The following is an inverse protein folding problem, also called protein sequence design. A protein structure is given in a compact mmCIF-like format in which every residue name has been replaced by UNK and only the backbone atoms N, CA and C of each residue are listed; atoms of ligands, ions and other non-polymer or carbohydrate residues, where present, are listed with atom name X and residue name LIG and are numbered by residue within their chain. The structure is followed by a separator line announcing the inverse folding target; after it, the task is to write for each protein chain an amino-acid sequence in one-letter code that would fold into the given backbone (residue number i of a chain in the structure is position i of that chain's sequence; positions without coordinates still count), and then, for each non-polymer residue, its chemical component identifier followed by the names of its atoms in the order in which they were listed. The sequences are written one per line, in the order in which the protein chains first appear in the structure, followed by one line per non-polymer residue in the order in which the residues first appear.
data_IF_970594947614
#
_entry.id   IF_970594947614
#
_cell.length_a   1.000
_cell.length_b   1.000
_cell.length_c   1.000
_cell.angle_alpha   90.00
_cell.angle_beta   90.00
_cell.angle_gamma   90.00
#
_symmetry.space_group_name_H-M   'P 1'
#
loop_
_entity.id
_entity.type
_entity.pdbx_description
1 polymer ?
#
# COMPACT_ATOMS: atom_id res chain seq x y z
N UNK A 1 20.76 24.99 -29.49
CA UNK A 1 19.11 24.62 -30.06
C UNK A 1 19.37 22.95 -30.01
N UNK A 2 18.72 21.97 -28.83
CA UNK A 2 18.25 20.97 -28.65
C UNK A 2 18.13 20.56 -27.34
N UNK A 3 17.24 21.06 -26.65
CA UNK A 3 16.53 20.65 -25.38
C UNK A 3 15.44 19.57 -25.60
N UNK A 4 15.64 18.84 -26.21
CA UNK A 4 14.75 17.45 -26.43
C UNK A 4 14.01 16.97 -25.76
N UNK A 5 13.15 16.94 -25.07
CA UNK A 5 11.96 16.11 -24.58
C UNK A 5 12.27 15.03 -23.38
N UNK A 6 13.33 15.31 -22.86
CA UNK A 6 13.65 14.69 -21.27
C UNK A 6 12.43 14.05 -20.30
N UNK A 7 11.28 15.09 -20.83
CA UNK A 7 9.79 14.16 -19.59
C UNK A 7 9.18 14.91 -20.78
N UNK A 8 7.76 14.73 -20.19
CA UNK A 8 6.70 15.05 -20.68
C UNK A 8 6.51 16.57 -20.27
N UNK A 9 6.74 17.57 -20.86
CA UNK A 9 7.29 19.17 -20.31
C UNK A 9 6.00 19.34 -18.95
N UNK A 10 6.04 20.51 -18.36
CA UNK A 10 5.10 20.58 -18.06
C UNK A 10 3.89 21.74 -18.96
N UNK A 11 4.43 21.30 -20.14
CA UNK A 11 3.19 22.34 -21.19
C UNK A 11 2.11 21.09 -21.75
N UNK A 12 2.23 19.83 -21.28
CA UNK A 12 1.42 18.61 -22.27
C UNK A 12 0.11 18.68 -21.29
N UNK A 13 -1.05 19.35 -22.63
CA UNK A 13 -2.18 19.10 -22.39
C UNK A 13 -3.06 18.14 -21.89
N UNK A 14 -4.09 18.32 -21.63
CA UNK A 14 -5.54 17.46 -21.15
C UNK A 14 -5.19 16.56 -22.82
N UNK A 15 -4.98 15.37 -22.57
CA UNK A 15 -5.08 14.32 -23.50
C UNK A 15 -6.40 14.21 -23.83
N UNK A 16 -7.17 13.84 -25.37
CA UNK A 16 -8.17 14.01 -26.08
C UNK A 16 -8.04 13.40 -26.83
N UNK A 17 -9.28 12.17 -26.50
CA UNK A 17 -9.96 11.05 -27.28
C UNK A 17 -11.24 11.30 -27.94
N UNK A 18 -11.21 11.39 -29.58
CA UNK A 18 -12.47 11.58 -29.67
C UNK A 18 -12.68 10.75 -30.44
N UNK A 19 -14.03 10.31 -31.29
CA UNK A 19 -15.04 9.32 -31.66
C UNK A 19 -15.99 9.63 -32.47
N UNK A 20 -16.31 9.40 -33.61
CA UNK A 20 -17.10 9.87 -34.38
C UNK A 20 -18.63 9.45 -33.92
N UNK A 21 -18.83 8.75 -33.27
CA UNK A 21 -19.88 8.20 -32.29
C UNK A 21 -20.96 7.58 -33.44
N UNK A 22 -21.78 6.80 -32.96
CA UNK A 22 -22.69 6.13 -33.60
C UNK A 22 -22.79 5.60 -35.11
N UNK A 23 -22.17 5.21 -36.04
CA UNK A 23 -22.42 4.41 -37.69
C UNK A 23 -20.73 5.01 -37.75
N UNK A 24 -19.89 5.76 -37.60
CA UNK A 24 -18.24 5.10 -38.16
C UNK A 24 -17.07 4.58 -37.29
N UNK A 25 -16.03 4.26 -37.81
CA UNK A 25 -14.68 3.45 -36.80
C UNK A 25 -13.46 5.16 -37.38
N UNK A 26 -13.26 5.13 -36.41
CA UNK A 26 -11.64 5.89 -36.19
C UNK A 26 -11.95 6.75 -34.73
N UNK A 27 -10.76 7.03 -34.08
CA UNK A 27 -10.60 7.25 -32.85
C UNK A 27 -9.32 8.49 -33.25
N UNK A 28 -9.49 9.91 -32.80
CA UNK A 28 -8.76 10.55 -33.13
C UNK A 28 -8.10 11.45 -31.91
N UNK A 29 -7.19 11.42 -31.27
CA UNK A 29 -6.31 11.96 -30.11
C UNK A 29 -5.23 13.47 -30.30
N UNK A 30 -5.54 14.07 -29.34
CA UNK A 30 -5.05 15.47 -29.57
C UNK A 30 -4.23 15.40 -27.92
N UNK A 31 -3.60 16.77 -28.09
CA UNK A 31 -2.94 17.02 -26.80
C UNK A 31 -3.48 18.73 -26.66
N UNK A 32 -4.26 18.94 -25.70
CA UNK A 32 -4.71 20.31 -25.66
C UNK A 32 -4.01 21.33 -24.60
N UNK A 33 -3.22 22.28 -25.05
CA UNK A 33 -2.56 23.29 -24.71
C UNK A 33 -3.43 24.46 -24.08
N UNK A 34 -2.78 25.49 -23.72
CA UNK A 34 -3.23 27.10 -23.21
C UNK A 34 -4.18 27.75 -24.94
N UNK A 35 -3.08 27.42 -25.42
CA UNK A 35 -2.95 27.99 -26.58
C UNK A 35 -4.14 27.39 -28.24
N UNK A 36 -4.43 26.23 -27.43
CA UNK A 36 -5.05 25.62 -28.75
C UNK A 36 -6.60 25.22 -28.02
N UNK A 37 -7.51 25.92 -27.24
CA UNK A 37 -8.65 25.64 -26.94
C UNK A 37 -9.60 26.02 -27.43
N UNK A 38 -9.96 27.07 -28.68
CA UNK A 38 -10.50 26.86 -29.77
C UNK A 38 -10.57 26.23 -30.72
N UNK A 39 -9.74 25.17 -31.07
CA UNK A 39 -9.92 24.00 -31.59
C UNK A 39 -10.63 23.02 -30.93
N UNK A 40 -10.47 22.74 -29.47
CA UNK A 40 -11.29 22.07 -28.69
C UNK A 40 -12.64 22.51 -28.52
N UNK A 41 -13.17 23.75 -28.84
CA UNK A 41 -14.27 23.99 -28.71
C UNK A 41 -14.97 23.42 -29.94
N UNK A 42 -14.53 23.36 -30.80
CA UNK A 42 -15.15 23.18 -32.52
C UNK A 42 -14.70 21.77 -32.10
N UNK A 43 -13.82 20.87 -31.64
CA UNK A 43 -14.02 19.34 -31.67
C UNK A 43 -15.19 18.65 -30.44
N UNK A 44 -15.42 19.57 -29.54
CA UNK A 44 -16.70 19.91 -28.55
C UNK A 44 -17.83 19.48 -29.52
N UNK A 45 -18.16 20.15 -30.78
CA UNK A 45 -19.28 20.09 -31.53
C UNK A 45 -19.46 19.40 -32.93
N UNK A 46 -18.31 18.64 -33.34
CA UNK A 46 -18.34 18.04 -34.14
C UNK A 46 -18.09 16.28 -33.65
N UNK A 47 -17.62 16.09 -32.42
CA UNK A 47 -17.24 14.92 -32.07
C UNK A 47 -18.89 14.18 -31.31
N UNK A 48 -19.08 12.92 -31.17
CA UNK A 48 -20.36 12.10 -30.59
C UNK A 48 -19.87 11.46 -29.45
N UNK A 49 -18.65 11.32 -29.61
CA UNK A 49 -17.74 10.89 -27.99
C UNK A 49 -16.36 11.42 -28.19
N UNK A 50 -16.29 12.20 -27.01
CA UNK A 50 -15.56 12.92 -26.13
C UNK A 50 -14.64 12.13 -24.82
N UNK A 51 -13.55 11.82 -24.81
CA UNK A 51 -12.88 11.76 -23.58
C UNK A 51 -11.82 12.27 -23.02
N UNK A 52 -11.66 13.02 -22.01
CA UNK A 52 -10.67 14.22 -21.63
C UNK A 52 -9.91 13.61 -20.48
N UNK A 53 -8.68 13.28 -20.91
CA UNK A 53 -7.57 12.57 -19.11
C UNK A 53 -6.22 13.66 -18.97
N UNK A 54 -6.53 13.96 -17.53
CA UNK A 54 -5.47 15.21 -17.07
C UNK A 54 -4.86 13.97 -16.45
N UNK A 55 -3.67 13.95 -16.26
CA UNK A 55 -2.94 13.00 -15.55
C UNK A 55 -2.10 13.76 -14.73
N UNK A 56 -1.12 12.87 -13.65
CA UNK A 56 -0.17 13.68 -12.86
C UNK A 56 1.44 13.45 -13.93
N UNK A 57 2.23 13.64 -13.65
CA UNK A 57 3.48 14.05 -14.12
C UNK A 57 3.85 12.76 -14.55
N UNK A 58 3.65 11.97 -15.55
CA UNK A 58 4.23 10.68 -16.29
C UNK A 58 5.78 11.05 -16.71
N UNK A 59 6.57 10.13 -16.25
CA UNK A 59 8.06 9.94 -16.21
C UNK A 59 8.09 8.54 -17.53
N UNK A 60 8.91 8.96 -18.56
CA UNK A 60 9.20 7.76 -18.78
C UNK A 60 10.31 6.64 -18.62
N UNK A 61 10.13 5.82 -19.23
CA UNK A 61 11.45 5.11 -18.75
C UNK A 61 12.69 5.34 -18.91
N UNK A 62 13.58 4.98 -17.78
CA UNK A 62 15.02 5.55 -18.59
C UNK A 62 15.37 6.90 -17.46
N UNK A 63 14.42 7.19 -16.76
CA UNK A 63 14.77 8.67 -15.83
C UNK A 63 14.96 8.79 -14.72
N UNK A 64 16.33 9.28 -14.75
CA UNK A 64 16.44 9.53 -13.09
C UNK A 64 16.22 10.66 -12.46
N UNK A 65 16.16 11.95 -12.84
CA UNK A 65 15.22 12.73 -12.04
C UNK A 65 13.92 13.21 -12.37
N UNK A 66 13.47 13.13 -10.68
CA UNK A 66 12.36 13.22 -10.59
C UNK A 66 12.40 14.85 -10.47
N UNK A 67 10.88 14.97 -11.23
CA UNK A 67 10.54 16.77 -10.80
C UNK A 67 10.25 16.97 -9.77
N UNK A 68 10.72 18.40 -9.36
CA UNK A 68 9.74 19.11 -8.25
C UNK A 68 8.59 18.79 -8.30
N UNK A 69 7.81 18.84 -9.45
CA UNK A 69 6.55 19.26 -9.43
C UNK A 69 5.97 17.87 -10.26
N UNK A 70 6.23 16.59 -9.87
CA UNK A 70 5.46 15.20 -9.78
C UNK A 70 4.21 15.24 -9.50
N UNK A 71 3.75 15.77 -8.22
CA UNK A 71 2.70 15.58 -7.29
C UNK A 71 1.24 16.55 -8.38
N UNK A 72 1.95 17.38 -8.98
CA UNK A 72 1.02 18.40 -9.63
C UNK A 72 0.07 17.36 -10.82
N UNK A 73 -1.23 18.04 -11.10
CA UNK A 73 -1.64 17.43 -12.39
C UNK A 73 -1.25 18.35 -13.49
N UNK A 74 -1.37 18.01 -14.97
CA UNK A 74 -0.53 18.60 -15.99
C UNK A 74 -1.74 19.42 -17.19
N UNK A 75 -1.94 20.57 -16.24
CA UNK A 75 -3.19 21.07 -16.70
C UNK A 75 -3.31 22.27 -15.73
N UNK A 76 -2.97 23.31 -16.78
CA UNK A 76 -3.17 24.78 -16.47
C UNK A 76 -4.54 25.15 -15.54
N UNK A 77 -4.42 26.10 -14.56
CA UNK A 77 -5.33 26.33 -13.59
C UNK A 77 -6.85 27.30 -14.71
N UNK A 78 -5.87 27.68 -15.64
CA UNK A 78 -7.18 28.50 -16.72
C UNK A 78 -8.14 27.41 -17.36
N UNK A 79 -6.60 26.38 -18.14
CA UNK A 79 -7.44 24.76 -18.85
C UNK A 79 -8.11 24.43 -17.98
N UNK A 80 -7.87 23.75 -16.78
CA UNK A 80 -8.60 23.33 -15.79
C UNK A 80 -10.60 23.95 -15.98
N UNK A 81 -10.41 25.33 -15.52
CA UNK A 81 -11.38 25.76 -15.47
C UNK A 81 -12.47 25.90 -16.66
N UNK A 82 -11.51 26.59 -17.79
CA UNK A 82 -12.72 26.54 -19.20
C UNK A 82 -12.96 24.73 -19.49
N UNK A 83 -12.30 23.76 -19.18
CA UNK A 83 -12.74 22.22 -19.36
C UNK A 83 -13.76 22.06 -18.66
N UNK A 84 -13.51 22.46 -17.56
CA UNK A 84 -14.60 22.50 -16.48
C UNK A 84 -16.04 23.01 -16.73
N UNK A 85 -15.94 23.87 -16.94
CA UNK A 85 -17.11 25.07 -17.83
C UNK A 85 -17.66 24.59 -18.88
N UNK A 86 -16.94 23.93 -19.94
CA UNK A 86 -17.10 23.14 -21.27
C UNK A 86 -17.86 21.76 -20.96
N UNK A 87 -17.99 21.31 -19.69
CA UNK A 87 -18.56 19.93 -19.39
C UNK A 87 -19.48 20.41 -18.67
N UNK A 88 -19.73 21.03 -18.33
CA UNK A 88 -20.92 22.19 -17.02
C UNK A 88 -20.79 21.05 -15.68
N UNK A 89 -19.38 20.73 -15.44
CA UNK A 89 -19.48 20.16 -14.33
C UNK A 89 -19.97 20.69 -13.14
N UNK A 90 -20.31 19.64 -11.98
CA UNK A 90 -20.79 19.76 -10.92
C UNK A 90 -19.75 20.39 -9.71
N UNK A 91 -20.02 21.50 -9.38
CA UNK A 91 -19.03 21.74 -8.19
C UNK A 91 -18.66 20.57 -7.02
N UNK A 92 -19.72 19.95 -6.55
CA UNK A 92 -19.41 18.73 -5.52
C UNK A 92 -18.64 17.91 -6.42
N UNK A 93 -18.55 17.30 -7.79
CA UNK A 93 -17.41 16.73 -7.95
C UNK A 93 -16.00 17.27 -8.21
N UNK A 94 -15.60 18.26 -8.22
CA UNK A 94 -14.25 18.96 -8.14
C UNK A 94 -14.14 19.03 -6.42
N UNK A 95 -14.84 19.25 -5.54
CA UNK A 95 -15.19 19.25 -4.14
C UNK A 95 -14.86 17.86 -3.75
N UNK A 96 -15.46 16.61 -4.17
CA UNK A 96 -14.47 15.19 -4.20
C UNK A 96 -13.07 15.05 -4.02
N UNK A 97 -12.66 15.30 -5.75
CA UNK A 97 -11.62 15.64 -5.46
C UNK A 97 -10.20 16.25 -4.81
N UNK A 98 -10.90 16.97 -4.19
CA UNK A 98 -9.74 17.97 -3.31
C UNK A 98 -9.83 17.23 -2.07
N UNK A 99 -10.93 17.02 -1.26
CA UNK A 99 -11.06 16.35 -0.06
C UNK A 99 -10.81 14.73 0.29
N UNK A 100 -9.81 14.76 0.49
CA UNK A 100 -8.90 13.18 1.09
C UNK A 100 -9.84 12.29 1.68
N UNK A 101 -11.02 12.90 2.01
CA UNK A 101 -11.55 11.96 2.67
C UNK A 101 -13.12 11.60 2.40
N UNK A 102 -13.54 12.09 1.20
CA UNK A 102 -14.72 11.55 0.33
C UNK A 102 -14.21 10.31 -0.87
N UNK A 103 -14.21 9.43 -0.54
CA UNK A 103 -14.16 8.13 -0.30
C UNK A 103 -14.75 8.02 -2.18
N UNK A 104 -16.10 7.89 -1.66
CA UNK A 104 -16.61 7.41 -3.06
C UNK A 104 -16.66 8.74 -4.31
N UNK A 105 -17.22 10.08 -3.93
CA UNK A 105 -17.38 10.91 -3.92
C UNK A 105 -18.72 11.01 -5.38
N UNK A 106 -19.38 10.54 -5.09
CA UNK A 106 -20.05 9.86 -6.19
C UNK A 106 -21.57 10.82 -6.50
N UNK A 107 -22.09 11.36 -7.57
CA UNK A 107 -23.14 12.16 -7.51
C UNK A 107 -24.13 11.84 -9.02
N UNK A 108 -24.78 11.98 -9.52
CA UNK A 108 -26.09 12.08 -10.18
C UNK A 108 -26.64 13.26 -10.17
N UNK A 109 -27.11 14.07 -11.44
CA UNK A 109 -27.51 15.29 -12.12
C UNK A 109 -28.04 15.13 -13.05
N UNK A 110 -30.03 15.13 -13.44
CA UNK A 110 -30.07 15.05 -14.18
C UNK A 110 -30.28 16.58 -14.75
N UNK A 111 -30.14 16.66 -15.93
CA UNK A 111 -30.33 18.35 -16.66
C UNK A 111 -31.06 18.44 -17.23
N UNK A 112 -32.65 18.85 -17.44
CA UNK A 112 -33.59 19.26 -18.45
C UNK A 112 -33.10 20.68 -19.09
N UNK A 113 -32.51 20.78 -20.75
CA UNK A 113 -32.92 22.12 -21.37
C UNK A 113 -34.01 22.31 -21.74
N UNK A 114 -33.74 23.81 -22.16
CA UNK A 114 -34.87 24.33 -22.74
C UNK A 114 -35.62 23.88 -23.53
N UNK A 115 -34.81 22.96 -24.39
CA UNK A 115 -35.48 22.11 -25.88
C UNK A 115 -36.04 20.96 -25.01
N UNK A 116 -36.20 20.64 -24.05
CA UNK A 116 -37.03 19.11 -23.59
C UNK A 116 -35.91 18.22 -23.77
N UNK A 117 -34.51 18.22 -24.50
CA UNK A 117 -33.65 17.27 -24.02
C UNK A 117 -33.03 17.31 -22.91
N UNK A 118 -33.26 16.15 -22.19
CA UNK A 118 -32.59 15.81 -21.08
C UNK A 118 -30.82 15.26 -21.27
N UNK A 119 -30.26 15.52 -20.45
CA UNK A 119 -28.81 15.21 -20.43
C UNK A 119 -28.54 14.62 -18.37
N UNK A 120 -27.82 13.16 -18.63
CA UNK A 120 -27.55 12.85 -17.26
C UNK A 120 -26.11 13.06 -17.37
N UNK A 121 -25.34 13.95 -15.81
CA UNK A 121 -24.03 13.95 -15.24
C UNK A 121 -24.29 12.83 -14.41
N UNK A 122 -23.07 12.12 -14.04
CA UNK A 122 -22.95 11.45 -13.25
C UNK A 122 -21.43 11.36 -13.03
N UNK A 123 -20.66 11.31 -11.67
CA UNK A 123 -19.45 11.45 -11.17
C UNK A 123 -19.17 10.16 -9.76
N UNK A 124 -17.82 9.82 -9.84
CA UNK A 124 -17.22 9.34 -9.24
C UNK A 124 -15.99 9.81 -8.79
N UNK A 125 -15.36 9.01 -7.63
CA UNK A 125 -13.53 9.63 -7.18
C UNK A 125 -13.73 7.77 -7.04
N UNK A 126 -12.53 6.85 -7.76
CA UNK A 126 -12.64 5.57 -8.11
C UNK A 126 -10.98 5.82 -7.25
N UNK A 127 -11.40 5.03 -5.93
CA UNK A 127 -9.67 4.61 -4.81
C UNK A 127 -9.06 3.55 -5.80
N UNK A 128 -7.83 3.53 -5.80
CA UNK A 128 -6.81 2.80 -6.97
C UNK A 128 -5.69 2.36 -5.69
N UNK A 129 -5.29 1.10 -5.61
CA UNK A 129 -4.15 0.67 -4.89
C UNK A 129 -3.31 0.24 -6.20
N UNK A 130 -2.11 0.32 -6.33
CA UNK A 130 -0.92 0.08 -6.72
C UNK A 130 0.10 -0.76 -6.51
N UNK A 131 0.62 -1.98 -6.81
CA UNK A 131 1.64 -2.42 -6.41
C UNK A 131 2.92 -2.51 -7.20
N UNK A 132 3.85 -2.18 -6.93
CA UNK A 132 5.16 -1.76 -7.40
C UNK A 132 6.67 -1.92 -7.03
N UNK A 133 7.73 -2.41 -7.64
CA UNK A 133 9.07 -2.48 -7.13
C UNK A 133 9.64 -1.00 -6.39
N UNK A 134 9.81 -1.13 -5.16
CA UNK A 134 10.33 -0.23 -4.57
C UNK A 134 11.37 0.59 -4.97
N UNK A 135 10.98 2.35 -4.95
CA UNK A 135 11.88 3.12 -6.09
C UNK A 135 12.58 3.48 -5.10
N UNK A 136 12.69 3.57 -3.95
CA UNK A 136 13.95 4.51 -3.19
C UNK A 136 15.04 2.93 -2.54
N UNK A 137 16.39 3.31 -2.31
CA UNK A 137 17.37 2.61 -1.79
C UNK A 137 16.80 2.40 -0.42
N UNK A 138 17.44 1.12 0.00
CA UNK A 138 17.59 0.41 1.23
C UNK A 138 17.90 1.32 2.37
N UNK A 139 18.76 2.52 2.54
CA UNK A 139 19.12 3.60 3.42
C UNK A 139 18.04 4.32 3.23
N UNK A 140 17.31 5.30 2.06
CA UNK A 140 16.66 6.12 2.22
C UNK A 140 14.65 5.86 2.96
N UNK A 141 14.76 4.44 2.80
CA UNK A 141 13.27 3.93 4.10
C UNK A 141 13.43 4.70 5.46
N UNK A 142 14.82 4.70 5.98
CA UNK A 142 14.79 4.67 7.06
C UNK A 142 14.92 6.12 7.71
N UNK A 143 15.04 6.98 6.96
CA UNK A 143 15.22 8.80 7.30
C UNK A 143 13.57 9.31 6.46
N UNK A 144 12.74 8.37 6.38
CA UNK A 144 11.55 9.38 5.69
C UNK A 144 10.40 8.93 6.61
N UNK A 145 9.33 10.27 6.87
CA UNK A 145 9.07 10.35 7.73
C UNK A 145 7.62 9.86 7.51
N UNK A 146 7.57 9.23 6.13
CA UNK A 146 6.42 8.12 5.73
C UNK A 146 6.76 6.67 6.07
N UNK A 147 8.00 6.09 6.10
CA UNK A 147 7.90 5.06 6.66
C UNK A 147 8.00 5.00 7.91
N UNK A 148 8.50 6.03 9.05
CA UNK A 148 7.76 6.20 10.25
C UNK A 148 6.42 5.86 10.92
N UNK A 149 5.90 6.46 9.69
CA UNK A 149 4.14 5.92 9.94
C UNK A 149 3.80 5.60 9.18
N UNK A 150 4.41 3.43 8.74
CA UNK A 150 3.12 2.53 7.91
C UNK A 150 2.22 2.33 8.28
N UNK A 151 1.62 2.67 9.49
CA UNK A 151 0.71 2.31 10.51
C UNK A 151 -0.98 3.37 9.48
N UNK A 152 -0.53 4.33 9.07
CA UNK A 152 -1.28 5.37 8.71
C UNK A 152 -1.82 4.72 7.17
N UNK A 153 -2.73 4.17 6.94
CA UNK A 153 -3.33 3.21 5.83
C UNK A 153 -4.01 4.27 4.95
N UNK A 154 -3.74 5.55 4.87
CA UNK A 154 -3.79 6.58 3.69
C UNK A 154 -2.32 6.97 3.09
N UNK A 155 -1.43 6.27 3.59
CA UNK A 155 -0.26 6.57 3.33
C UNK A 155 0.27 5.16 2.00
N UNK A 156 1.59 4.95 1.97
CA UNK A 156 1.76 3.39 0.93
C UNK A 156 2.33 2.47 1.84
N UNK A 157 1.81 1.48 1.83
CA UNK A 157 2.40 0.08 2.77
C UNK A 157 4.01 -0.65 1.90
N UNK A 158 5.02 -0.55 2.31
CA UNK A 158 6.49 -1.15 2.26
C UNK A 158 5.80 -2.31 2.68
N UNK A 159 6.24 -3.49 1.57
CA UNK A 159 6.73 -4.60 1.61
C UNK A 159 8.02 -5.10 1.69
N UNK A 160 8.96 -4.92 3.00
CA UNK A 160 10.54 -4.57 2.73
C UNK A 160 11.56 -6.16 2.81
N UNK A 161 10.48 -6.91 3.08
CA UNK A 161 10.87 -8.47 2.87
C UNK A 161 10.68 -9.26 0.76
N UNK A 162 10.12 -8.53 0.22
CA UNK A 162 9.54 -8.93 -1.45
C UNK A 162 9.69 -7.30 -2.25
N UNK A 163 10.77 -5.96 -1.45
CA UNK A 163 11.00 -4.73 -2.02
C UNK A 163 10.13 -4.44 -2.89
N UNK A 164 8.63 -4.26 -2.43
CA UNK A 164 7.46 -3.71 -3.47
C UNK A 164 6.76 -2.91 -2.64
N UNK A 165 6.25 -2.03 -2.90
CA UNK A 165 5.17 -0.61 -2.25
C UNK A 165 3.89 -0.64 -2.67
N UNK A 166 2.61 -1.03 -1.97
CA UNK A 166 1.06 -0.71 -2.11
C UNK A 166 1.15 0.98 -2.16
N UNK A 167 0.66 1.59 -3.30
CA UNK A 167 0.31 2.98 -3.39
C UNK A 167 -0.91 3.05 -3.30
N UNK A 168 -1.34 4.25 -2.73
CA UNK A 168 -2.91 4.81 -2.43
C UNK A 168 -2.79 5.67 -3.71
N UNK A 169 -3.85 5.52 -4.76
CA UNK A 169 -4.26 6.86 -5.48
C UNK A 169 -5.85 6.96 -5.80
N UNK A 170 -6.24 8.00 -6.60
CA UNK A 170 -7.55 8.01 -7.08
C UNK A 170 -8.04 8.06 -8.24
N UNK A 171 -8.73 7.96 -8.57
CA UNK A 171 -9.09 8.58 -10.46
C UNK A 171 -10.42 9.33 -10.43
N UNK A 172 -10.51 10.43 -10.36
CA UNK A 172 -11.37 11.19 -10.73
C UNK A 172 -12.03 10.85 -11.65
N UNK A 173 -13.61 10.45 -12.29
CA UNK A 173 -14.56 10.52 -13.17
C UNK A 173 -15.14 11.48 -13.34
N UNK A 174 -16.10 12.32 -14.53
CA UNK A 174 -16.90 12.98 -14.41
C UNK A 174 -17.52 12.39 -15.93
N UNK A 175 -18.85 12.31 -15.89
CA UNK A 175 -19.22 12.16 -17.56
C UNK A 175 -20.90 12.59 -17.70
N UNK A 176 -21.12 12.74 -18.59
CA UNK A 176 -22.45 13.98 -19.13
C UNK A 176 -22.96 13.00 -20.90
N UNK A 177 -23.97 12.76 -20.48
CA UNK A 177 -24.90 12.28 -21.66
C UNK A 177 -26.04 12.49 -21.72
N UNK A 178 -26.46 13.10 -23.14
CA UNK A 178 -27.35 13.98 -23.62
C UNK A 178 -28.39 13.24 -24.60
N UNK A 179 -28.06 11.72 -24.49
CA UNK A 179 -29.00 10.37 -25.47
C UNK A 179 -27.86 10.53 -26.62
N UNK A 180 -27.45 11.58 -27.36
CA UNK A 180 -26.51 11.06 -28.37
C UNK A 180 -24.77 11.61 -28.29
N UNK A 181 -24.27 12.77 -27.61
CA UNK A 181 -23.21 12.80 -27.15
C UNK A 181 -22.49 12.45 -25.98
N UNK A 182 -21.58 11.87 -25.97
CA UNK A 182 -20.89 11.14 -24.47
C UNK A 182 -19.86 12.16 -24.31
N UNK A 183 -19.71 12.94 -22.91
CA UNK A 183 -18.69 13.67 -22.74
C UNK A 183 -18.14 13.09 -21.71
N UNK A 184 -17.06 12.34 -21.38
CA UNK A 184 -16.44 11.91 -20.37
C UNK A 184 -14.81 12.94 -19.52
N UNK A 185 -14.72 13.28 -18.50
CA UNK A 185 -13.59 14.03 -18.26
C UNK A 185 -12.27 12.97 -16.82
N UNK A 186 -11.54 12.20 -17.28
CA UNK A 186 -10.96 11.30 -16.05
C UNK A 186 -9.56 12.52 -15.35
N UNK A 187 -9.30 11.93 -14.64
CA UNK A 187 -8.67 13.12 -13.47
C UNK A 187 -7.76 11.83 -12.64
N UNK A 188 -6.51 11.42 -13.65
CA UNK A 188 -6.18 10.51 -12.62
C UNK A 188 -5.07 11.40 -11.67
N UNK A 189 -4.92 11.00 -10.30
CA UNK A 189 -3.62 11.01 -9.67
C UNK A 189 -3.03 9.93 -9.32
N UNK A 190 -3.37 8.71 -9.97
CA UNK A 190 -1.45 8.23 -9.96
C UNK A 190 -0.29 8.70 -10.14
N UNK A 191 0.36 8.24 -9.38
CA UNK A 191 1.95 8.50 -9.01
C UNK A 191 2.55 8.41 -10.91
N UNK A 192 3.06 9.22 -11.38
CA UNK A 192 3.42 9.32 -12.53
C UNK A 192 4.36 8.69 -13.21
N UNK A 193 5.56 8.28 -12.33
CA UNK A 193 6.39 7.31 -12.27
C UNK A 193 6.10 5.82 -12.85
N UNK A 194 5.04 5.24 -12.61
CA UNK A 194 3.90 4.32 -12.69
C UNK A 194 3.25 4.37 -13.96
N UNK A 195 4.13 5.16 -14.97
CA UNK A 195 3.64 5.32 -16.55
C UNK A 195 3.28 4.34 -16.98
N UNK A 196 3.18 2.79 -16.93
CA UNK A 196 2.68 1.67 -17.47
C UNK A 196 1.32 1.59 -16.81
N UNK A 197 1.40 1.71 -15.85
CA UNK A 197 -0.06 1.42 -15.11
C UNK A 197 -1.34 2.99 -15.29
N UNK A 198 -0.44 3.96 -15.07
CA UNK A 198 -1.06 5.46 -15.07
C UNK A 198 -1.79 5.44 -16.52
N UNK A 199 -1.12 5.02 -17.28
CA UNK A 199 -1.38 5.25 -19.21
C UNK A 199 -2.07 3.99 -19.40
N UNK A 200 -2.46 2.96 -19.17
CA UNK A 200 -3.03 1.90 -19.25
C UNK A 200 -4.54 2.34 -19.49
N UNK A 201 -5.30 2.99 -18.86
CA UNK A 201 -6.73 3.49 -19.16
C UNK A 201 -7.06 3.76 -20.05
N UNK A 202 -6.07 5.04 -20.28
CA UNK A 202 -5.57 5.85 -22.21
C UNK A 202 -5.88 5.06 -23.20
N UNK A 203 -4.70 4.08 -22.66
CA UNK A 203 -4.98 3.20 -24.13
C UNK A 203 -5.60 2.23 -24.23
N UNK A 204 -6.45 1.60 -23.33
CA UNK A 204 -7.68 0.50 -23.22
C UNK A 204 -8.87 1.23 -24.15
N UNK A 205 -9.26 2.82 -23.83
CA UNK A 205 -10.68 3.82 -24.27
C UNK A 205 -10.24 3.89 -25.44
N UNK A 206 -8.74 4.69 -25.77
CA UNK A 206 -8.40 4.45 -27.09
C UNK A 206 -8.55 3.53 -28.07
N UNK A 207 -8.22 2.61 -27.94
CA UNK A 207 -8.34 1.10 -28.29
C UNK A 207 -9.60 0.59 -28.83
N UNK A 208 -10.34 0.76 -27.62
CA UNK A 208 -12.16 0.35 -27.43
C UNK A 208 -12.95 1.68 -28.39
N UNK A 209 -12.65 2.68 -28.82
CA UNK A 209 -13.43 4.08 -29.39
C UNK A 209 -12.84 3.89 -31.12
N UNK A 210 -11.49 3.25 -31.33
CA UNK A 210 -10.74 2.93 -32.31
C UNK A 210 -11.55 1.51 -33.13
N UNK A 211 -12.07 0.91 -32.19
CA UNK A 211 -12.44 -1.04 -32.69
C UNK A 211 -14.01 -0.62 -32.52
N UNK A 212 -14.70 0.16 -31.89
CA UNK A 212 -16.63 -0.37 -31.89
C UNK A 212 -16.94 0.91 -32.76
N UNK A 213 -18.01 0.35 -33.72
CA UNK A 213 -18.78 1.80 -34.13
C UNK A 213 -19.96 1.92 -33.01
N UNK A 214 -19.91 1.36 -31.91
CA UNK A 214 -20.66 1.07 -30.85
C UNK A 214 -20.52 1.82 -29.49
N UNK A 215 -19.47 2.83 -29.35
CA UNK A 215 -18.83 3.09 -28.35
C UNK A 215 -19.85 3.69 -27.16
N UNK A 216 -20.36 3.11 -26.32
CA UNK A 216 -21.51 3.27 -25.51
C UNK A 216 -21.25 4.59 -24.27
N UNK A 217 -22.18 5.35 -23.43
CA UNK A 217 -21.09 6.00 -22.40
C UNK A 217 -20.86 5.32 -21.28
N UNK A 218 -21.01 4.57 -21.31
CA UNK A 218 -20.28 3.44 -19.76
C UNK A 218 -19.16 2.82 -20.32
N UNK A 219 -18.40 2.20 -21.04
CA UNK A 219 -17.22 1.35 -21.76
C UNK A 219 -15.91 2.48 -21.24
N UNK A 220 -16.09 3.37 -21.15
CA UNK A 220 -14.64 4.44 -20.13
C UNK A 220 -15.18 3.86 -19.17
N UNK A 221 -16.28 3.60 -17.94
CA UNK A 221 -15.94 3.44 -16.82
C UNK A 221 -15.65 1.57 -16.91
N UNK A 222 -16.44 0.94 -17.75
CA UNK A 222 -15.60 -0.50 -17.58
C UNK A 222 -14.78 -0.45 -18.19
N UNK A 223 -14.03 0.33 -18.62
CA UNK A 223 -12.21 0.01 -19.01
C UNK A 223 -11.69 0.37 -17.71
N UNK A 224 -11.87 1.77 -16.87
CA UNK A 224 -11.36 2.22 -16.16
C UNK A 224 -12.00 1.05 -14.57
N UNK A 225 -12.65 0.28 -14.62
CA UNK A 225 -13.08 -0.64 -13.38
C UNK A 225 -12.61 -2.15 -13.61
N UNK A 226 -12.35 -2.17 -15.05
CA UNK A 226 -11.47 -3.13 -15.41
C UNK A 226 -10.24 -3.66 -14.55
N UNK A 227 -9.86 -2.37 -15.37
CA UNK A 227 -7.89 -1.79 -15.05
C UNK A 227 -8.00 -1.73 -13.51
N UNK A 228 -8.83 -1.04 -12.60
CA UNK A 228 -9.19 -0.71 -11.05
C UNK A 228 -9.02 -2.37 -10.56
N UNK A 229 -9.81 -3.66 -10.96
CA UNK A 229 -9.73 -5.00 -10.39
C UNK A 229 -8.71 -5.66 -10.28
N UNK A 230 -8.24 -5.28 -11.81
CA UNK A 230 -6.73 -5.69 -11.95
C UNK A 230 -5.38 -5.58 -11.15
N UNK A 231 -5.24 -4.27 -11.11
CA UNK A 231 -4.37 -3.52 -9.81
C UNK A 231 -4.64 -4.11 -8.60
N UNK A 232 -5.82 -4.13 -8.03
CA UNK A 232 -6.26 -4.56 -6.72
C UNK A 232 -6.05 -5.81 -6.45
N UNK A 233 -5.87 -6.64 -6.82
CA UNK A 233 -5.95 -7.94 -7.21
C UNK A 233 -4.83 -8.67 -7.42
N UNK A 234 -3.71 -7.57 -7.90
CA UNK A 234 -2.19 -7.26 -8.17
C UNK A 234 -1.54 -7.28 -6.80
N UNK A 235 -1.95 -5.56 -6.01
CA UNK A 235 -1.86 -5.74 -4.84
C UNK A 235 -2.06 -6.67 -3.34
N UNK A 236 -2.79 -7.38 -3.69
CA UNK A 236 -3.39 -8.33 -2.61
C UNK A 236 -2.48 -9.61 -2.98
N UNK A 237 -2.75 -9.41 -4.11
CA UNK A 237 -0.98 -11.27 -3.89
C UNK A 237 0.10 -10.83 -3.79
N UNK A 238 0.71 -9.03 -4.00
CA UNK A 238 1.98 -8.57 -3.41
C UNK A 238 2.06 -9.03 -1.16
N UNK A 239 0.96 -8.54 -0.80
CA UNK A 239 0.65 -8.60 0.21
C UNK A 239 0.36 -9.87 0.78
N UNK A 240 -0.33 -10.96 0.09
CA UNK A 240 -0.09 -12.62 0.14
C UNK A 240 1.67 -13.15 0.27
N UNK A 241 2.25 -12.90 -0.79
CA UNK A 241 4.30 -12.76 -0.70
C UNK A 241 4.64 -12.70 0.47
N UNK A 242 4.28 -11.55 0.74
CA UNK A 242 4.86 -10.70 2.35
C UNK A 242 4.06 -11.49 3.04
N UNK A 243 3.21 -11.74 3.27
CA UNK A 243 2.78 -12.62 4.69
C UNK A 243 3.59 -14.08 4.28
N UNK A 244 3.24 -14.62 3.49
CA UNK A 244 4.07 -16.44 2.96
C UNK A 244 5.50 -15.74 4.05
N UNK A 245 6.30 -14.93 3.41
CA UNK A 245 7.50 -14.26 4.23
C UNK A 245 7.66 -14.80 5.21
N UNK A 246 6.69 -14.07 6.39
CA UNK A 246 6.51 -13.95 7.42
C UNK A 246 6.07 -15.29 8.24
N UNK A 247 5.31 -16.22 7.54
CA UNK A 247 5.04 -17.51 8.09
C UNK A 247 6.09 -18.15 8.02
N UNK A 248 6.93 -18.38 7.22
CA UNK A 248 8.18 -19.14 6.90
C UNK A 248 9.14 -18.65 8.36
N UNK A 249 9.53 -17.34 7.98
CA UNK A 249 10.07 -17.42 9.64
C UNK A 249 9.64 -17.36 10.69
N UNK A 250 8.01 -17.28 10.90
CA UNK A 250 7.66 -17.91 12.37
C UNK A 250 7.91 -19.49 12.67
N UNK A 251 7.89 -20.13 11.66
CA UNK A 251 7.56 -21.55 11.56
C UNK A 251 9.17 -21.87 11.95
N UNK A 252 9.99 -21.39 11.10
CA UNK A 252 11.70 -21.89 11.70
C UNK A 252 11.81 -21.25 13.01
N UNK A 253 11.68 -20.48 13.28
CA UNK A 253 11.51 -19.76 14.60
C UNK A 253 11.12 -20.78 15.84
N UNK A 254 10.12 -21.54 15.46
CA UNK A 254 8.95 -22.15 16.39
C UNK A 254 10.09 -23.55 16.02
N UNK A 255 10.68 -24.12 15.04
CA UNK A 255 11.47 -25.13 14.32
C UNK A 255 12.63 -25.40 15.73
N UNK A 256 13.67 -23.88 15.32
CA UNK A 256 14.75 -23.68 16.29
C UNK A 256 14.93 -23.96 17.87
N UNK A 257 13.97 -23.85 18.38
CA UNK A 257 13.37 -23.94 19.93
C UNK A 257 13.78 -25.85 20.42
N UNK A 258 14.17 -26.74 19.35
CA UNK A 258 14.39 -27.16 19.45
C UNK A 258 16.04 -28.16 20.00
N UNK A 259 16.63 -27.29 19.34
CA UNK A 259 18.00 -28.00 19.40
C UNK A 259 19.06 -26.27 20.03
N UNK A 260 18.42 -26.07 21.15
CA UNK A 260 19.22 -25.06 22.77
C UNK A 260 19.96 -25.99 23.74
N UNK A 261 19.94 -27.13 23.41
CA UNK A 261 20.60 -28.37 24.25
C UNK A 261 21.68 -28.48 23.80
N UNK A 262 22.17 -28.30 22.45
CA UNK A 262 23.46 -27.99 21.62
C UNK A 262 24.39 -26.55 21.81
N UNK A 263 23.21 -25.65 22.06
CA UNK A 263 24.10 -24.54 22.04
C UNK A 263 24.01 -23.87 23.93
N UNK A 264 23.40 -24.42 24.91
CA UNK A 264 23.59 -24.49 26.31
C UNK A 264 24.94 -25.09 26.07
N UNK A 265 25.12 -25.91 25.98
CA UNK A 265 26.86 -26.76 25.80
C UNK A 265 28.27 -25.33 25.55
N UNK A 266 27.30 -25.27 24.21
CA UNK A 266 28.81 -23.96 24.14
C UNK A 266 28.05 -22.54 25.06
N UNK A 267 27.18 -22.44 25.49
CA UNK A 267 27.45 -21.30 26.50
C UNK A 267 27.93 -21.69 27.92
N UNK A 268 27.83 -22.57 28.38
CA UNK A 268 28.45 -23.15 29.18
C UNK A 268 30.28 -22.80 29.70
N UNK A 269 30.54 -23.70 27.61
CA UNK A 269 32.01 -23.45 27.50
C UNK A 269 32.76 -22.06 27.02
N UNK A 270 31.76 -21.22 27.05
CA UNK A 270 32.43 -19.63 26.41
C UNK A 270 31.97 -18.59 27.38
N UNK A 271 32.01 -18.53 28.72
CA UNK A 271 31.85 -17.70 29.35
C UNK A 271 32.40 -16.57 29.23
N UNK A 272 33.58 -16.49 28.77
CA UNK A 272 34.22 -15.29 28.23
C UNK A 272 34.17 -14.44 26.64
N UNK A 273 33.25 -14.93 26.21
CA UNK A 273 33.23 -13.62 25.07
C UNK A 273 31.66 -12.78 24.83
N UNK A 274 31.82 -11.90 25.44
CA UNK A 274 30.87 -10.49 25.74
C UNK A 274 31.05 -9.95 24.74
N UNK A 275 31.37 -10.16 23.55
CA UNK A 275 31.78 -8.79 22.20
C UNK A 275 30.80 -9.13 20.94
N UNK A 276 29.91 -9.79 20.73
CA UNK A 276 29.10 -10.04 19.93
C UNK A 276 27.43 -10.24 20.64
N UNK A 277 26.40 -8.90 19.60
CA UNK A 277 25.01 -9.02 20.07
C UNK A 277 24.45 -10.31 20.04
N UNK A 278 24.20 -10.58 21.12
CA UNK A 278 23.57 -12.05 21.47
C UNK A 278 22.31 -12.53 20.25
N UNK A 279 22.38 -13.64 19.72
CA UNK A 279 21.52 -14.39 18.63
C UNK A 279 19.82 -14.15 19.10
N UNK A 280 19.79 -14.07 20.53
CA UNK A 280 18.41 -13.42 21.53
C UNK A 280 17.85 -12.23 21.11
N UNK A 281 19.21 -11.37 20.95
CA UNK A 281 19.22 -9.89 20.70
C UNK A 281 18.35 -9.84 19.12
N UNK A 282 19.03 -10.48 18.42
CA UNK A 282 18.13 -10.48 16.59
C UNK A 282 17.05 -10.51 16.32
N UNK A 283 17.07 -11.91 17.49
CA UNK A 283 15.85 -12.39 17.11
C UNK A 283 14.90 -12.03 17.51
N UNK A 284 14.41 -11.35 18.51
CA UNK A 284 13.78 -10.20 19.31
C UNK A 284 13.38 -9.31 18.41
N UNK A 285 14.54 -8.48 17.64
CA UNK A 285 14.49 -7.12 16.87
C UNK A 285 13.97 -7.89 15.44
N UNK A 286 14.43 -8.90 15.08
CA UNK A 286 13.53 -9.24 13.95
C UNK A 286 11.50 -9.60 13.91
N UNK A 287 11.54 -10.13 15.07
CA UNK A 287 10.19 -10.30 15.72
C UNK A 287 9.34 -8.91 16.08
N UNK A 288 10.07 -8.23 16.67
CA UNK A 288 9.27 -6.60 16.84
C UNK A 288 9.68 -6.44 15.27
N UNK A 289 10.05 -6.08 14.32
CA UNK A 289 10.07 -5.78 13.10
C UNK A 289 8.64 -5.99 12.42
N UNK A 290 8.56 -7.98 12.48
CA UNK A 290 7.47 -8.50 11.81
C UNK A 290 6.08 -8.05 12.64
N UNK A 291 6.37 -8.11 14.02
CA UNK A 291 4.64 -7.37 14.55
C UNK A 291 4.41 -6.23 14.42
N UNK A 292 5.35 -5.49 13.93
CA UNK A 292 5.24 -3.45 13.11
C UNK A 292 4.40 -3.71 11.87
N UNK A 293 4.85 -4.30 11.30
CA UNK A 293 4.77 -4.83 9.73
C UNK A 293 3.48 -5.63 9.73
N UNK A 294 2.98 -6.23 10.43
CA UNK A 294 1.36 -7.23 10.51
C UNK A 294 0.55 -6.27 11.30
N UNK A 295 0.73 -5.20 12.58
CA UNK A 295 -0.43 -4.38 12.49
C UNK A 295 -0.31 -3.09 11.49
N UNK A 296 0.85 -3.16 10.72
CA UNK A 296 0.93 -1.70 9.54
C UNK A 296 -0.14 -2.44 8.28
N UNK A 297 0.05 -3.67 8.38
CA UNK A 297 -0.57 -4.94 7.29
C UNK A 297 -2.09 -4.68 7.56
N UNK A 298 -2.66 -4.58 9.19
CA UNK A 298 -3.69 -5.00 9.68
C UNK A 298 -4.44 -4.17 9.51
N UNK A 299 -3.92 -2.33 9.38
CA UNK A 299 -4.46 -1.04 9.53
C UNK A 299 -4.63 -1.03 7.57
N UNK A 300 -3.79 -1.29 6.83
CA UNK A 300 -4.22 -1.12 5.67
C UNK A 300 -5.31 -2.01 5.11
N UNK A 301 -5.60 -3.31 5.48
CA UNK A 301 -6.67 -4.09 5.22
C UNK A 301 -7.64 -3.71 5.40
N UNK A 302 -8.15 -2.96 6.79
CA UNK A 302 -8.79 -2.36 7.21
C UNK A 302 -9.31 -1.25 5.89
N UNK A 303 -8.46 -0.61 5.73
CA UNK A 303 -8.90 0.98 4.64
C UNK A 303 -9.04 -0.11 3.30
N UNK A 304 -8.68 -1.23 2.95
CA UNK A 304 -8.57 -1.45 1.54
C UNK A 304 -10.27 -1.97 1.58
N UNK A 305 -10.82 -3.12 2.62
CA UNK A 305 -11.92 -3.21 2.72
C UNK A 305 -12.98 -1.98 2.58
N UNK A 306 -12.57 -1.06 3.47
CA UNK A 306 -13.57 0.34 2.93
C UNK A 306 -13.56 0.87 1.02
N UNK A 307 -12.27 0.93 1.07
CA UNK A 307 -12.10 1.47 -0.81
C UNK A 307 -12.85 0.31 -1.91
N UNK A 308 -12.44 -0.59 -1.13
CA UNK A 308 -13.23 -1.98 -2.46
C UNK A 308 -14.88 -1.79 -2.38
N UNK A 309 -15.20 -1.35 -0.93
CA UNK A 309 -17.11 -1.35 -0.39
C UNK A 309 -16.84 -0.26 -1.37
N UNK A 310 -16.42 1.07 -1.41
CA UNK A 310 -16.74 2.38 -2.18
C UNK A 310 -17.38 1.65 -3.88
N UNK A 311 -15.86 0.89 -4.37
CA UNK A 311 -15.88 0.10 -5.54
C UNK A 311 -17.14 -0.67 -5.93
N UNK A 312 -17.56 -1.23 -5.34
CA UNK A 312 -19.00 -1.84 -5.33
C UNK A 312 -20.31 -0.86 -5.32
N UNK A 313 -20.29 0.18 -4.52
CA UNK A 313 -21.29 1.25 -4.31
C UNK A 313 -21.31 1.69 -6.00
N UNK A 314 -20.02 2.51 -6.11
CA UNK A 314 -19.92 3.08 -7.63
C UNK A 314 -20.42 2.22 -8.66
N UNK A 315 -20.36 0.74 -8.84
CA UNK A 315 -20.70 -0.53 -9.67
C UNK A 315 -22.29 -0.46 -9.80
N UNK A 316 -22.63 -0.72 -8.05
CA UNK A 316 -24.07 -0.83 -7.93
C UNK A 316 -24.61 1.01 -8.59
N UNK A 317 -24.54 1.80 -8.45
CA UNK A 317 -24.95 2.89 -9.36
C UNK A 317 -24.68 2.94 -11.06
N UNK A 318 -23.64 2.73 -11.01
CA UNK A 318 -23.42 2.38 -12.43
C UNK A 318 -24.65 1.83 -13.51
N UNK A 319 -25.03 0.33 -12.57
CA UNK A 319 -26.51 0.10 -13.06
C UNK A 319 -27.78 1.00 -13.18
N UNK A 320 -27.91 2.04 -12.15
CA UNK A 320 -28.59 2.37 -11.97
C UNK A 320 -28.70 3.62 -12.97
N UNK A 321 -27.15 4.34 -13.27
CA UNK A 321 -27.04 5.15 -14.58
C UNK A 321 -27.24 4.47 -15.61
N UNK A 322 -27.12 3.45 -16.01
CA UNK A 322 -27.54 2.55 -17.41
C UNK A 322 -28.74 2.22 -17.41
N UNK A 323 -29.69 2.18 -16.81
CA UNK A 323 -31.47 2.16 -16.64
C UNK A 323 -31.68 3.96 -17.27
N UNK A 324 -31.33 4.54 -16.66
CA UNK A 324 -31.26 5.96 -16.82
C UNK A 324 -30.94 6.44 -18.23
N UNK A 325 -29.56 5.81 -18.45
CA UNK A 325 -29.12 6.60 -19.96
C UNK A 325 -29.74 5.79 -20.83
N UNK A 326 -30.29 4.57 -20.65
CA UNK A 326 -31.19 4.17 -21.68
C UNK A 326 -32.85 4.74 -21.97
N UNK A 327 -33.18 5.50 -20.93
CA UNK A 327 -34.54 6.01 -20.69
C UNK A 327 -34.32 7.21 -21.79
N UNK A 328 -33.18 8.02 -21.28
CA UNK A 328 -32.61 9.13 -22.21
C UNK A 328 -32.53 8.60 -23.88
N UNK A 329 -31.96 8.38 -24.23
CA UNK A 329 -31.35 7.58 -25.29
C UNK A 329 -32.60 7.41 -26.40
N UNK A 330 -33.80 6.43 -25.70
CA UNK A 330 -34.72 6.17 -26.66
C UNK A 330 -35.86 7.78 -26.56
N UNK A 331 -35.67 8.63 -25.70
CA UNK A 331 -36.32 9.63 -25.82
C UNK A 331 -35.63 11.00 -27.16
N UNK A 332 -33.90 10.63 -27.14
CA UNK A 332 -33.55 11.50 -27.81
C UNK A 332 -33.65 11.10 -29.22
N UNK A 333 -33.78 9.52 -29.28
CA UNK A 333 -33.65 8.81 -30.91
C UNK A 333 -35.14 8.43 -31.17
N UNK A 334 -36.27 8.69 -30.64
CA UNK A 334 -37.25 9.03 -31.07
C UNK A 334 -37.67 7.27 -31.39
N UNK A 335 -36.96 6.37 -31.22
CA UNK A 335 -36.72 4.77 -31.37
C UNK A 335 -36.82 3.88 -30.09
N UNK A 336 -37.69 2.61 -30.48
CA UNK A 336 -37.18 1.63 -29.37
C UNK A 336 -35.70 1.12 -29.94
N UNK A 337 -34.34 1.03 -28.64
CA UNK A 337 -33.45 0.56 -29.26
C UNK A 337 -33.76 -0.45 -28.30
N UNK A 338 -33.38 -1.55 -28.33
CA UNK A 338 -33.03 -2.78 -26.94
C UNK A 338 -31.87 -2.63 -26.40
N UNK A 339 -32.31 -2.47 -24.93
CA UNK A 339 -31.41 -2.43 -23.77
C UNK A 339 -29.95 -3.29 -23.96
N UNK A 340 -28.71 -2.19 -24.00
CA UNK A 340 -27.34 -3.00 -24.39
C UNK A 340 -27.24 -4.15 -23.20
N UNK A 341 -27.95 -5.58 -23.07
CA UNK A 341 -27.34 -6.50 -22.38
C UNK A 341 -26.03 -6.81 -21.69
N UNK A 342 -25.20 -6.47 -22.81
CA UNK A 342 -23.76 -6.56 -23.41
C UNK A 342 -22.85 -5.44 -21.73
N UNK A 343 -23.95 -4.29 -21.77
CA UNK A 343 -23.00 -3.24 -20.90
C UNK A 343 -23.29 -3.94 -19.14
N UNK A 344 -24.45 -4.13 -18.87
CA UNK A 344 -24.86 -5.05 -17.69
C UNK A 344 -24.16 -5.89 -17.14
N UNK A 345 -23.89 -6.96 -18.11
CA UNK A 345 -22.79 -8.25 -18.37
C UNK A 345 -21.56 -7.58 -18.10
N UNK A 346 -21.24 -6.83 -18.39
CA UNK A 346 -19.72 -5.85 -17.87
C UNK A 346 -19.58 -5.92 -16.81
N UNK A 347 -20.73 -4.53 -16.67
CA UNK A 347 -20.67 -4.26 -15.06
C UNK A 347 -21.06 -5.75 -13.99
N UNK A 348 -21.73 -6.37 -14.30
CA UNK A 348 -22.31 -7.66 -13.45
C UNK A 348 -21.14 -8.43 -12.89
N UNK A 349 -19.80 -8.76 -14.26
CA UNK A 349 -18.77 -9.25 -14.38
C UNK A 349 -17.84 -8.45 -13.57
N UNK A 350 -17.18 -7.70 -13.30
CA UNK A 350 -16.58 -6.64 -12.91
C UNK A 350 -16.89 -6.90 -11.40
N UNK A 351 -18.22 -6.56 -11.26
CA UNK A 351 -18.63 -6.62 -9.52
C UNK A 351 -18.23 -8.00 -9.28
N UNK A 352 -18.66 -9.03 -9.83
CA UNK A 352 -18.37 -10.68 -9.58
C UNK A 352 -16.62 -10.53 -9.23
N UNK A 353 -15.66 -9.99 -9.72
CA UNK A 353 -14.54 -10.24 -10.03
C UNK A 353 -14.26 -8.78 -8.77
N UNK A 354 -14.57 -8.15 -8.20
CA UNK A 354 -14.28 -7.08 -7.40
C UNK A 354 -14.73 -7.93 -5.99
N UNK A 355 -16.11 -8.60 -6.23
CA UNK A 355 -16.39 -9.15 -4.80
C UNK A 355 -15.51 -10.83 -4.32
N UNK A 356 -15.05 -11.22 -5.61
CA UNK A 356 -13.51 -12.01 -5.16
C UNK A 356 -12.61 -11.42 -4.75
N UNK A 357 -11.90 -10.21 -5.37
CA UNK A 357 -10.84 -9.62 -4.36
C UNK A 357 -11.02 -9.17 -3.38
N UNK A 358 -12.63 -8.88 -2.81
CA UNK A 358 -12.70 -8.94 -1.18
C UNK A 358 -12.49 -9.64 -0.65
N UNK A 359 -13.29 -11.08 -0.94
CA UNK A 359 -13.29 -12.12 -0.57
C UNK A 359 -11.74 -12.74 0.04
N UNK A 360 -11.14 -12.18 -1.25
CA UNK A 360 -9.51 -12.76 -0.72
C UNK A 360 -9.13 -11.79 0.22
N UNK A 361 -9.53 -10.53 0.13
CA UNK A 361 -8.87 -9.55 1.40
C UNK A 361 -9.40 -10.01 2.60
N UNK A 362 -10.72 -10.58 2.64
CA UNK A 362 -10.65 -11.35 4.46
C UNK A 362 -9.83 -12.51 4.43
N UNK A 363 -9.57 -13.19 3.16
CA UNK A 363 -8.84 -14.43 3.24
C UNK A 363 -7.42 -13.68 4.33
N UNK A 364 -6.91 -12.41 3.84
CA UNK A 364 -5.65 -12.29 4.09
C UNK A 364 -5.45 -11.71 5.49
N UNK A 365 -7.10 -11.23 5.68
CA UNK A 365 -7.05 -10.37 7.49
C UNK A 365 -6.81 -11.26 8.59
N UNK A 366 -7.67 -12.66 8.11
CA UNK A 366 -7.86 -13.77 8.77
C UNK A 366 -6.29 -14.45 8.61
N UNK A 367 -5.50 -14.08 7.76
CA UNK A 367 -3.70 -15.26 8.22
C UNK A 367 -2.87 -13.96 8.75
N UNK A 368 -3.30 -12.74 8.76
CA UNK A 368 -2.28 -11.84 9.74
C UNK A 368 -3.04 -12.24 10.90
N UNK A 369 -3.98 -11.82 11.29
CA UNK A 369 -4.39 -12.24 12.46
C UNK A 369 -3.75 -13.30 13.26
N UNK A 370 -3.83 -14.43 12.20
CA UNK A 370 -3.28 -15.72 12.45
C UNK A 370 -1.67 -15.89 12.87
N UNK A 371 -1.05 -15.14 11.92
CA UNK A 371 0.18 -14.95 11.89
C UNK A 371 0.52 -14.18 12.80
N UNK A 372 -0.05 -13.07 13.41
CA UNK A 372 -0.25 -12.43 14.91
C UNK A 372 -0.41 -13.19 16.03
N UNK A 373 -1.28 -14.53 15.85
CA UNK A 373 -1.45 -15.19 16.72
C UNK A 373 0.07 -15.85 17.45
N UNK A 374 0.41 -16.66 16.05
CA UNK A 374 1.76 -17.58 15.93
C UNK A 374 3.12 -16.95 16.42
N UNK A 375 3.09 -15.53 16.10
CA UNK A 375 4.59 -14.87 16.52
C UNK A 375 4.35 -14.51 18.20
N UNK A 376 2.94 -14.45 18.52
CA UNK A 376 3.05 -14.32 19.66
C UNK A 376 3.46 -15.28 21.02
N UNK A 377 2.87 -16.61 20.33
CA UNK A 377 2.85 -17.79 21.26
C UNK A 377 4.60 -18.37 20.92
N UNK A 378 5.59 -17.76 19.53
CA UNK A 378 6.66 -17.94 19.66
C UNK A 378 7.10 -16.82 20.42
N UNK A 379 7.02 -16.20 20.73
CA UNK A 379 7.55 -15.06 21.69
C UNK A 379 7.23 -15.12 23.21
N UNK A 380 6.41 -15.79 23.62
CA UNK A 380 5.79 -16.61 24.84
C UNK A 380 6.65 -17.46 25.14
N UNK A 381 6.71 -18.49 24.41
CA UNK A 381 6.86 -19.56 24.14
C UNK A 381 8.81 -19.78 24.74
N UNK A 382 9.91 -18.46 24.09
CA UNK A 382 10.84 -18.13 24.26
C UNK A 382 11.15 -17.47 25.44
N UNK A 383 10.01 -16.55 25.70
CA UNK A 383 10.26 -16.04 27.59
C UNK A 383 9.89 -16.96 28.18
N UNK A 384 9.71 -17.73 28.13
CA UNK A 384 8.97 -18.97 29.13
C UNK A 384 10.54 -19.40 29.10
N UNK A 385 10.91 -20.11 28.13
CA UNK A 385 12.01 -20.52 28.11
C UNK A 385 13.10 -20.03 28.64
N UNK A 386 13.32 -18.96 28.36
CA UNK A 386 14.62 -17.66 29.09
C UNK A 386 14.41 -17.40 30.99
N UNK A 387 12.93 -17.57 30.89
CA UNK A 387 12.99 -17.34 32.53
C UNK A 387 13.06 -18.66 32.82
N UNK A 388 13.24 -20.05 32.59
CA UNK A 388 13.48 -21.50 33.22
C UNK A 388 15.31 -21.44 33.18
N UNK A 389 15.68 -20.97 31.92
CA UNK A 389 17.01 -21.11 31.71
C UNK A 389 17.89 -20.07 33.12
N UNK A 390 17.00 -18.74 32.60
CA UNK A 390 17.90 -17.83 33.84
C UNK A 390 17.64 -19.13 35.68
N UNK A 391 16.99 -18.90 35.85
CA UNK A 391 16.24 -19.25 36.63
C UNK A 391 17.17 -20.79 37.19
N UNK A 392 17.98 -21.64 36.51
CA UNK A 392 18.28 -22.64 36.72
C UNK A 392 20.16 -22.65 36.58
N UNK A 393 20.28 -21.44 36.11
CA UNK A 393 21.66 -20.80 35.70
C UNK A 393 21.83 -20.00 37.49
N UNK A 394 20.87 -18.99 38.00
CA UNK A 394 21.06 -18.43 38.95
C UNK A 394 20.93 -19.57 39.80
N UNK A 395 20.01 -21.10 40.09
CA UNK A 395 20.20 -22.10 41.18
C UNK A 395 21.64 -22.62 41.28
N UNK A 396 22.29 -22.67 39.92
CA UNK A 396 23.80 -23.29 39.88
C UNK A 396 24.76 -22.09 40.60
N UNK A 397 24.46 -21.30 39.84
CA UNK A 397 25.50 -19.48 40.97
C UNK A 397 25.33 -19.74 42.21
N UNK A 398 23.78 -19.81 42.73
CA UNK A 398 23.97 -19.91 44.60
C UNK A 398 24.33 -21.19 44.75
N UNK A 399 24.31 -22.31 44.11
CA UNK A 399 24.79 -23.34 44.81
C UNK A 399 26.27 -23.29 44.85
N UNK A 400 27.12 -22.53 43.66
CA UNK A 400 28.87 -22.74 43.60
C UNK A 400 28.81 -21.35 44.40
N UNK A 401 28.43 -20.52 44.99
CA UNK A 401 28.36 -19.67 45.81
C UNK A 401 28.04 -19.90 47.42
N UNK A 402 27.12 -21.15 47.92
CA UNK A 402 27.34 -21.39 49.07
C UNK A 402 28.49 -22.56 49.09
N UNK A 403 29.00 -23.43 48.06
CA UNK A 403 30.01 -24.16 48.25
C UNK A 403 31.27 -23.57 48.73
N UNK A 404 31.27 -21.95 47.85
CA UNK A 404 32.70 -21.04 48.34
C UNK A 404 32.69 -20.70 49.72
N UNK A 405 31.38 -20.12 50.14
CA UNK A 405 31.13 -19.69 51.00
C UNK A 405 31.40 -20.75 52.36
N UNK A 406 30.93 -22.17 52.22
CA UNK A 406 31.36 -23.01 53.11
C UNK A 406 32.80 -23.18 53.46
N UNK A 407 33.91 -22.86 52.29
CA UNK A 407 34.75 -23.39 51.76
C UNK A 407 35.77 -21.96 52.56
N UNK A 408 35.27 -21.03 52.36
CA UNK A 408 35.74 -19.92 53.28
C UNK A 408 35.73 -19.87 54.39
N UNK A 409 34.49 -20.33 54.88
CA UNK A 409 34.44 -20.37 56.64
C UNK A 409 35.44 -21.54 57.01
N UNK A 410 35.71 -22.15 55.94
CA UNK A 410 36.83 -23.28 56.50
C UNK A 410 37.77 -22.78 56.69
N UNK A 411 38.53 -22.66 55.75
CA UNK A 411 39.54 -21.58 55.91
C UNK A 411 39.81 -20.67 56.77
N UNK A 412 38.74 -20.23 57.34
CA UNK A 412 38.51 -18.80 58.21
C UNK A 412 38.58 -19.24 59.41
N UNK A 413 38.55 -20.59 59.71
CA UNK A 413 38.64 -21.24 61.08
C UNK A 413 39.66 -21.72 61.02
N UNK A 414 40.31 -22.32 59.93
CA UNK A 414 41.90 -22.95 60.20
C UNK A 414 42.85 -21.84 60.34
N UNK A 415 42.33 -20.99 59.64
CA UNK A 415 43.64 -19.49 59.73
C UNK A 415 43.27 -19.22 61.11
N UNK A 416 42.49 -18.91 61.47
CA UNK A 416 42.03 -18.99 63.22
C UNK A 416 42.98 -19.60 64.39
N UNK A 417 42.78 -20.98 64.43
CA UNK A 417 43.88 -22.15 64.52
C UNK A 417 44.61 -21.98 64.40
N UNK A 418 45.64 -21.74 63.19
CA UNK A 418 46.80 -21.27 62.64
C UNK A 418 47.54 -20.33 63.51
N UNK A 419 46.95 -19.43 63.81
CA UNK A 419 47.10 -17.95 64.05
C UNK A 419 47.12 -18.36 65.62
N UNK A 420 46.46 -19.08 66.30
CA UNK A 420 46.27 -19.39 67.70
C UNK A 420 47.78 -20.31 68.43
N UNK A 421 48.23 -20.99 67.48
CA UNK A 421 48.85 -22.32 67.82
C UNK A 421 50.28 -21.55 67.26
N UNK A 422 50.29 -20.17 66.15
CA UNK A 422 51.39 -19.34 66.29
C UNK A 422 51.93 -18.56 67.28
N UNK A 423 51.22 -18.08 67.92
CA UNK A 423 50.81 -17.17 69.19
C UNK A 423 51.51 -17.93 70.29
N UNK A 424 50.97 -19.52 70.49
CA UNK A 424 51.61 -20.32 71.33
C UNK A 424 53.06 -20.34 71.26
N UNK A 425 53.37 -20.45 69.88
CA UNK A 425 54.98 -21.21 69.55
C UNK A 425 55.55 -19.74 69.51
N UNK A 426 54.99 -18.71 69.16
CA UNK A 426 55.63 -17.10 69.75
C UNK A 426 55.86 -16.89 71.08
N UNK A 427 55.16 -17.55 71.71
CA UNK A 427 55.55 -17.30 73.58
C UNK A 427 56.47 -18.51 73.87
N UNK A 428 56.48 -19.90 73.53
CA UNK A 428 57.23 -20.73 73.65
C UNK A 428 58.44 -19.70 73.13
N UNK A 429 59.07 -19.68 72.01
CA UNK A 429 60.06 -18.80 71.47
C UNK A 429 60.64 -17.83 72.26
N UNK A 430 60.03 -17.18 72.92
CA UNK A 430 59.91 -16.18 73.80
C UNK A 430 60.88 -16.06 74.80
N UNK A 431 59.82 -17.77 75.67
CA UNK A 431 60.57 -18.13 77.02
C UNK A 431 61.69 -19.06 76.49
N UNK A 432 61.86 -19.77 75.61
CA UNK A 432 63.48 -20.45 75.29
C UNK A 432 64.51 -18.95 74.73
N UNK A 433 64.23 -18.39 74.07
CA UNK A 433 65.25 -17.31 74.08
C UNK A 433 65.66 -16.37 75.46
N UNK A 434 64.70 -16.47 76.50
CA UNK A 434 64.91 -15.88 77.96
C UNK A 434 65.63 -16.66 78.58
N UNK A 435 65.62 -18.10 78.76
CA UNK A 435 66.44 -19.26 79.20
C UNK A 435 67.21 -19.38 78.68
N UNK A 436 67.40 -19.37 76.88
CA UNK A 436 69.30 -18.93 76.90
C UNK A 436 70.35 -17.70 76.88
N UNK A 437 69.55 -17.17 77.36
CA UNK A 437 70.14 -15.54 77.51
C UNK A 437 70.09 -15.41 79.10
N UNK A 438 70.04 -15.90 79.87
CA UNK A 438 70.09 -16.14 81.65
C UNK A 438 70.99 -17.12 81.66
#
# INVERSE_FOLDING_TARGET
MAEMGRYFSKKNGVRVITGPGHQKRGAEDMVLGDQNFGDFQELCKRSAVLVCFINRFIMKPGISDIPKVKKRLRVSSLMFRSLMAAFDTSPCFVSSMISGDILTGLGTRLVCGKNEKQALSFWYTLPVRTATPCFDEEGTHALSVIVSNQVDPNGYLHLADIKHDIRPSKIGVYSWHDGTLSRTVIVDFQDGRLHAIADEPYRKIKEMIGRTADYGPLDSHIALLSSSARWWNHALTQLKRQLAHFVRIVERNKGAVVDWSQELKLLEDNAQQLTSPSIDFECRARHLAIKKSLHSTMSHLQRYKTDLGAIEEILADLQVVSKKLYSIKELALSKEESHSEAVDENIATIRKHISGVRAFLFELEVKTEAIMGLLSDVVKSRNDMLMVNNGSMVRKLLKSARKQSKASQTMMRESQRMASDMRKDSVSMKTVCIIQTA
#
